data_IF_152250351250
#
_entry.id   IF_152250351250
#
_cell.length_a   1.000
_cell.length_b   1.000
_cell.length_c   1.000
_cell.angle_alpha   90.00
_cell.angle_beta   90.00
_cell.angle_gamma   90.00
#
_symmetry.space_group_name_H-M   'P 1'
#
loop_
_entity.id
_entity.type
_entity.pdbx_description
1 polymer ?
#
# COMPACT_ATOMS: atom_id res chain seq x y z
N UNK A 1 -11.09 16.55 -15.78
CA UNK A 1 -11.36 15.39 -15.21
C UNK A 1 -11.27 15.06 -13.61
N UNK A 2 -11.45 14.62 -12.30
CA UNK A 2 -11.30 15.08 -11.33
C UNK A 2 -10.47 13.66 -11.29
N UNK A 3 -9.06 13.91 -10.70
CA UNK A 3 -8.52 13.42 -10.36
C UNK A 3 -8.50 12.41 -8.91
N UNK A 4 -8.40 11.06 -9.05
CA UNK A 4 -8.92 10.27 -7.76
C UNK A 4 -7.28 9.59 -7.14
N UNK A 5 -7.29 9.74 -5.53
CA UNK A 5 -6.74 9.28 -4.81
C UNK A 5 -6.00 7.73 -5.00
N UNK A 6 -5.10 6.96 -5.74
CA UNK A 6 -5.24 5.51 -5.38
C UNK A 6 -3.91 5.27 -4.60
N UNK A 7 -4.21 4.48 -3.21
CA UNK A 7 -3.36 4.46 -1.98
C UNK A 7 -2.84 2.61 -2.18
N UNK A 8 -1.53 2.95 -2.51
CA UNK A 8 -0.59 1.41 -2.53
C UNK A 8 -0.37 1.05 -0.63
N UNK A 9 -1.19 -0.18 -0.82
CA UNK A 9 -0.41 -1.04 -0.12
C UNK A 9 0.89 -1.84 -0.06
N UNK A 10 1.22 -2.04 1.30
CA UNK A 10 2.74 -2.74 1.39
C UNK A 10 2.99 -3.88 0.23
N UNK A 11 2.13 -4.77 0.04
CA UNK A 11 2.77 -6.09 -1.03
C UNK A 11 3.16 -5.33 -2.28
N UNK A 12 2.88 -4.03 -2.65
CA UNK A 12 3.16 -3.67 -4.22
C UNK A 12 4.37 -2.90 -4.17
N UNK A 13 5.24 -2.82 -2.71
CA UNK A 13 6.31 -2.16 -2.66
C UNK A 13 7.43 -3.14 -2.37
N UNK A 14 7.05 -4.50 -2.03
CA UNK A 14 7.97 -5.43 -1.24
C UNK A 14 8.91 -6.26 -2.31
N UNK A 15 8.73 -6.08 -3.65
CA UNK A 15 9.26 -6.72 -4.63
C UNK A 15 10.74 -5.59 -4.82
N UNK A 16 10.56 -4.43 -4.51
CA UNK A 16 11.63 -3.32 -4.65
C UNK A 16 12.35 -3.87 -3.81
N UNK A 17 12.51 -4.31 -2.43
CA UNK A 17 13.49 -4.22 -1.63
C UNK A 17 13.67 -6.14 -1.28
N UNK A 18 13.36 -6.84 -3.16
CA UNK A 18 13.53 -8.34 -3.17
C UNK A 18 13.26 -9.66 -2.41
N UNK A 19 11.66 -8.93 -1.97
CA UNK A 19 11.01 -10.05 -0.88
C UNK A 19 9.84 -10.32 -2.19
N UNK A 20 9.83 -11.01 -2.27
CA UNK A 20 8.70 -12.58 -3.41
C UNK A 20 7.41 -12.09 -2.59
N UNK A 21 6.18 -11.85 -3.89
CA UNK A 21 5.14 -11.84 -3.40
C UNK A 21 4.26 -13.14 -4.40
N UNK A 22 3.01 -13.03 -3.88
CA UNK A 22 2.40 -14.13 -4.96
C UNK A 22 2.09 -13.42 -6.13
N UNK A 23 2.51 -14.40 -7.32
CA UNK A 23 2.32 -13.98 -8.90
C UNK A 23 1.00 -13.36 -9.54
N UNK A 24 0.98 -12.02 -9.23
CA UNK A 24 0.21 -11.32 -9.39
C UNK A 24 0.40 -10.79 -11.41
N UNK A 25 -1.26 -10.85 -11.82
CA UNK A 25 -0.60 -11.04 -13.15
C UNK A 25 -0.60 -10.05 -13.88
N UNK A 26 0.31 -9.82 -14.93
CA UNK A 26 1.35 -8.43 -15.39
C UNK A 26 2.62 -7.68 -14.36
N UNK A 27 1.94 -7.87 -13.26
CA UNK A 27 2.86 -7.58 -12.08
C UNK A 27 3.83 -6.68 -12.34
N UNK A 28 4.91 -6.85 -13.08
CA UNK A 28 6.29 -6.34 -13.39
C UNK A 28 5.92 -5.91 -14.20
N UNK A 29 5.05 -5.80 -15.42
CA UNK A 29 4.96 -4.82 -16.36
C UNK A 29 4.42 -3.17 -15.89
N UNK A 30 2.83 -3.41 -14.95
CA UNK A 30 2.10 -2.85 -14.90
C UNK A 30 2.86 -2.18 -13.38
N UNK A 31 3.42 -2.70 -12.70
CA UNK A 31 4.03 -1.82 -11.53
C UNK A 31 5.41 -0.99 -12.25
N UNK A 32 6.06 -1.20 -12.98
CA UNK A 32 7.18 -0.32 -13.47
C UNK A 32 6.62 0.76 -14.26
N UNK A 33 4.94 0.88 -15.36
CA UNK A 33 4.53 1.58 -15.48
C UNK A 33 3.98 2.42 -14.26
N UNK A 34 3.43 2.11 -13.14
CA UNK A 34 3.08 3.08 -12.23
C UNK A 34 4.15 3.60 -11.52
N UNK A 35 5.20 3.37 -11.21
CA UNK A 35 6.60 3.55 -10.67
C UNK A 35 7.32 4.66 -11.54
N UNK A 36 7.36 4.77 -12.67
CA UNK A 36 7.84 5.32 -14.03
C UNK A 36 6.80 6.38 -14.41
N UNK A 37 4.86 6.44 -14.45
CA UNK A 37 4.76 6.98 -15.55
C UNK A 37 3.57 7.71 -14.56
N UNK A 38 2.99 6.57 -13.14
CA UNK A 38 1.43 7.20 -12.48
C UNK A 38 0.85 6.44 -13.33
N UNK A 39 -0.48 6.69 -13.09
CA UNK A 39 -1.84 5.72 -13.70
C UNK A 39 -2.85 7.24 -13.94
N UNK A 40 -2.91 7.20 -15.04
CA UNK A 40 -3.62 8.42 -15.62
C UNK A 40 -5.25 8.63 -15.19
N UNK A 41 -5.44 10.04 -15.13
CA UNK A 41 -7.05 10.13 -13.63
C UNK A 41 -6.64 9.90 -12.30
N UNK A 42 -5.58 9.35 -11.71
CA UNK A 42 -5.20 9.06 -10.26
C UNK A 42 -4.15 9.83 -9.83
N UNK A 43 -3.98 10.07 -8.93
CA UNK A 43 -2.91 10.77 -7.61
C UNK A 43 -2.32 9.28 -6.86
N UNK A 44 -1.39 8.79 -7.41
CA UNK A 44 -0.78 7.79 -5.82
C UNK A 44 -0.13 7.74 -4.94
N UNK A 45 -0.54 7.58 -4.01
CA UNK A 45 -0.22 7.73 -2.61
C UNK A 45 0.69 5.83 -2.06
N UNK A 46 1.74 6.04 -1.00
CA UNK A 46 2.14 5.29 -0.62
C UNK A 46 2.18 5.71 1.19
N UNK A 47 1.62 5.04 1.95
CA UNK A 47 1.38 5.28 3.30
C UNK A 47 2.76 4.87 3.64
N UNK A 48 3.83 5.96 4.18
CA UNK A 48 5.16 5.87 4.76
C UNK A 48 4.86 4.60 5.69
N UNK A 49 3.97 4.00 6.47
CA UNK A 49 3.53 2.40 6.85
C UNK A 49 4.65 1.92 6.79
N UNK A 50 3.90 1.69 5.09
CA UNK A 50 4.36 0.40 4.64
C UNK A 50 5.93 0.01 4.33
N UNK A 51 6.73 1.02 4.91
CA UNK A 51 8.21 0.93 5.21
C UNK A 51 8.65 0.43 6.17
N UNK A 52 7.37 0.75 7.19
CA UNK A 52 8.08 -0.13 8.41
C UNK A 52 8.10 -1.62 8.55
N UNK A 53 6.36 -1.74 7.63
CA UNK A 53 6.26 -3.26 7.57
C UNK A 53 7.40 -4.14 6.37
N UNK A 54 8.01 -2.99 5.66
CA UNK A 54 9.07 -3.60 4.97
C UNK A 54 10.50 -3.86 5.57
N UNK A 55 10.90 -3.37 6.54
CA UNK A 55 11.55 -3.24 7.71
C UNK A 55 11.43 -4.76 8.30
N UNK A 56 10.28 -5.11 8.67
CA UNK A 56 9.71 -6.30 9.84
C UNK A 56 9.87 -7.81 9.10
N UNK A 57 9.53 -7.28 7.46
CA UNK A 57 9.54 -8.77 6.46
C UNK A 57 11.05 -8.68 6.20
N UNK A 58 12.07 -7.91 6.01
CA UNK A 58 13.18 -8.06 6.11
C UNK A 58 13.98 -8.78 7.31
N UNK A 59 13.61 -8.08 8.28
CA UNK A 59 13.78 -8.77 9.81
C UNK A 59 13.73 -10.52 10.06
N UNK A 60 12.30 -10.18 9.35
CA UNK A 60 11.81 -11.59 9.64
C UNK A 60 12.85 -12.88 8.13
N UNK A 61 13.35 -12.39 7.62
CA UNK A 61 13.78 -13.23 6.84
C UNK A 61 15.26 -13.15 7.14
N UNK A 62 16.18 -12.10 7.54
CA UNK A 62 17.03 -11.56 7.74
C UNK A 62 17.44 -13.09 8.88
N UNK A 63 16.10 -13.03 10.02
CA UNK A 63 16.02 -14.28 10.95
C UNK A 63 16.72 -15.69 10.38
N UNK A 64 15.90 -16.01 9.25
CA UNK A 64 15.48 -16.81 8.55
C UNK A 64 17.03 -17.45 7.93
N UNK A 65 17.99 -16.42 7.26
CA UNK A 65 19.44 -16.92 6.43
C UNK A 65 20.56 -16.48 7.09
N UNK A 66 20.32 -15.44 8.28
CA UNK A 66 21.55 -15.15 8.64
C UNK A 66 22.10 -14.13 7.68
N UNK A 67 21.59 -13.33 6.66
CA UNK A 67 22.47 -12.60 5.63
C UNK A 67 22.08 -11.16 6.14
N UNK A 68 23.49 -10.71 6.44
CA UNK A 68 23.23 -9.15 6.37
C UNK A 68 22.99 -8.24 5.11
N UNK A 69 22.97 -8.80 4.03
CA UNK A 69 23.02 -8.43 2.63
C UNK A 69 21.31 -7.96 2.62
N UNK A 70 20.14 -8.88 3.37
CA UNK A 70 18.58 -8.68 3.39
C UNK A 70 18.68 -7.62 3.99
N UNK A 71 19.15 -7.04 5.03
CA UNK A 71 18.92 -5.84 5.98
C UNK A 71 19.32 -4.91 4.82
N UNK A 72 20.54 -4.71 3.83
CA UNK A 72 20.97 -3.85 3.40
C UNK A 72 20.18 -3.57 2.53
N UNK A 73 18.89 -4.12 1.93
CA UNK A 73 17.90 -4.13 0.83
C UNK A 73 17.13 -2.75 1.14
N UNK A 74 16.97 -2.43 2.58
CA UNK A 74 16.00 -1.13 2.91
C UNK A 74 16.93 -0.37 2.46
N UNK A 75 18.28 0.28 2.65
CA UNK A 75 19.04 1.22 2.18
C UNK A 75 19.18 1.74 0.88
N UNK A 76 19.00 0.33 0.13
CA UNK A 76 19.09 0.20 -1.36
C UNK A 76 18.27 0.74 -1.99
N UNK A 77 17.03 0.42 -1.70
CA UNK A 77 15.89 0.73 -2.57
C UNK A 77 14.90 1.96 -2.24
N UNK A 78 15.29 2.32 -0.96
CA UNK A 78 14.51 3.38 -0.30
C UNK A 78 14.55 4.87 -1.27
N UNK A 79 15.89 5.15 -1.76
CA UNK A 79 16.00 6.33 -2.79
C UNK A 79 15.56 6.08 -4.35
N UNK A 80 15.02 4.92 -4.48
CA UNK A 80 14.15 5.20 -5.40
C UNK A 80 12.60 5.31 -5.39
N UNK A 81 12.09 4.90 -3.77
CA UNK A 81 10.76 5.54 -3.49
C UNK A 81 10.95 6.90 -3.13
N UNK A 82 11.71 7.16 -2.61
CA UNK A 82 11.58 9.01 -1.71
C UNK A 82 11.52 9.95 -3.09
N UNK A 83 12.67 9.33 -4.72
CA UNK A 83 13.11 10.11 -5.87
C UNK A 83 11.70 10.28 -6.77
N UNK A 84 10.43 9.44 -6.15
CA UNK A 84 9.24 8.75 -7.07
C UNK A 84 8.71 10.34 -7.35
N UNK A 85 8.38 10.95 -8.77
CA UNK A 85 7.91 11.61 -9.37
C UNK A 85 6.51 11.36 -9.12
N UNK A 86 6.21 10.05 -9.68
CA UNK A 86 4.85 9.55 -9.99
C UNK A 86 3.91 9.00 -8.59
N UNK A 87 4.51 8.70 -7.53
CA UNK A 87 3.90 8.51 -6.21
C UNK A 87 4.05 8.80 -4.91
N UNK A 88 3.21 9.70 -4.62
CA UNK A 88 3.83 10.48 -3.40
C UNK A 88 3.68 9.81 -1.65
N UNK A 89 4.58 10.09 -0.91
CA UNK A 89 4.43 9.65 -0.09
C UNK A 89 3.04 10.26 0.88
N UNK A 90 2.19 9.50 1.90
CA UNK A 90 1.78 9.94 3.14
C UNK A 90 1.66 9.51 4.21
N UNK A 91 1.94 10.43 5.36
CA UNK A 91 2.35 10.34 6.39
C UNK A 91 1.16 9.68 7.38
N UNK A 92 0.12 8.61 7.74
CA UNK A 92 -0.61 8.69 8.36
C UNK A 92 -0.24 8.89 9.93
N UNK A 93 0.31 8.64 10.69
CA UNK A 93 0.75 9.01 12.11
C UNK A 93 0.87 10.35 12.32
N UNK A 94 1.10 11.46 11.03
CA UNK A 94 1.19 12.92 11.33
C UNK A 94 -0.24 13.05 11.10
N UNK A 95 -1.14 12.37 10.37
CA UNK A 95 -2.85 12.88 9.89
C UNK A 95 -3.75 12.23 11.26
N UNK A 96 -4.16 13.14 12.05
CA UNK A 96 -5.48 13.00 12.47
C UNK A 96 -6.39 12.26 12.74
N UNK A 97 -6.67 12.83 11.15
CA UNK A 97 -8.25 12.05 10.55
C UNK A 97 -7.26 10.34 10.21
N UNK A 98 -6.50 10.08 9.65
CA UNK A 98 -5.50 8.75 9.47
C UNK A 98 -5.68 7.85 11.06
N UNK A 99 -5.13 8.32 11.92
CA UNK A 99 -5.08 8.01 13.20
C UNK A 99 -6.38 7.41 13.76
N UNK A 100 -7.36 8.71 13.51
CA UNK A 100 -8.76 8.36 13.95
C UNK A 100 -9.27 6.98 13.47
N UNK A 101 -9.21 6.87 11.96
CA UNK A 101 -10.16 5.93 11.21
C UNK A 101 -9.40 4.90 11.87
N UNK A 102 -8.11 4.55 11.68
CA UNK A 102 -7.40 3.22 12.05
C UNK A 102 -7.61 2.61 13.22
N UNK A 103 -8.01 3.96 14.64
CA UNK A 103 -7.82 3.28 15.55
C UNK A 103 -10.07 2.70 15.52
N UNK A 104 -10.67 2.97 14.76
CA UNK A 104 -11.72 2.43 14.23
C UNK A 104 -12.10 1.06 13.41
N UNK A 105 -10.89 1.10 12.30
CA UNK A 105 -10.57 -0.35 11.97
C UNK A 105 -9.73 -1.39 12.61
N UNK A 106 -9.19 -0.94 13.51
CA UNK A 106 -8.81 -1.77 15.07
C UNK A 106 -9.55 -2.15 15.78
N UNK A 107 -10.87 -1.11 16.02
CA UNK A 107 -11.80 -1.78 17.16
C UNK A 107 -13.08 -2.49 16.29
N UNK A 108 -13.02 -2.53 15.36
CA UNK A 108 -14.08 -3.31 14.53
C UNK A 108 -13.26 -4.71 14.23
N UNK A 109 -12.11 -4.64 14.17
CA UNK A 109 -11.77 -6.52 15.07
C UNK A 109 -10.17 -6.62 13.90
N UNK A 110 -9.64 -5.98 13.20
CA UNK A 110 -8.79 -5.59 12.40
C UNK A 110 -7.44 -5.74 13.55
N UNK A 111 -6.40 -7.12 13.51
CA UNK A 111 -5.74 -6.94 14.40
C UNK A 111 -3.94 -6.50 13.82
N UNK A 112 -3.90 -6.11 12.57
CA UNK A 112 -2.66 -5.62 12.49
C UNK A 112 -2.97 -4.23 12.02
N UNK A 113 -2.02 -3.21 13.11
CA UNK A 113 -2.27 -2.22 13.44
C UNK A 113 -1.38 -1.47 12.07
N UNK A 114 -0.69 -2.12 11.48
CA UNK A 114 0.04 -1.02 10.06
C UNK A 114 -1.38 -0.90 9.05
N UNK A 115 -2.26 -2.47 8.99
CA UNK A 115 -2.93 -2.34 7.92
C UNK A 115 -4.05 -1.82 8.83
N UNK A 116 -4.58 -0.91 9.96
CA UNK A 116 -5.36 -0.16 10.16
C UNK A 116 -4.84 0.98 9.59
N UNK A 117 -3.44 1.76 9.88
CA UNK A 117 -3.01 2.73 9.33
C UNK A 117 -2.87 2.80 8.08
N UNK A 118 -2.76 1.49 7.10
CA UNK A 118 -2.70 1.88 5.25
C UNK A 118 -4.53 1.84 5.04
N UNK A 119 -5.43 0.92 5.75
CA UNK A 119 -6.30 1.40 5.19
C UNK A 119 -7.22 2.61 5.24
N UNK A 120 -6.94 3.26 6.72
CA UNK A 120 -7.43 4.42 7.23
C UNK A 120 -6.78 5.41 6.29
N UNK A 121 -5.42 5.54 5.70
CA UNK A 121 -4.88 6.61 4.62
C UNK A 121 -5.63 6.67 3.61
N UNK A 122 -6.47 5.98 2.72
CA UNK A 122 -7.16 5.44 2.02
C UNK A 122 -8.43 6.43 2.14
N UNK A 123 -9.19 5.85 3.47
CA UNK A 123 -10.57 6.77 3.57
C UNK A 123 -10.25 8.74 4.16
N UNK A 124 -9.42 8.53 4.86
CA UNK A 124 -8.66 10.08 5.00
C UNK A 124 -8.44 11.07 3.70
N UNK A 125 -7.48 10.28 2.62
CA UNK A 125 -7.28 10.79 1.00
C UNK A 125 -8.44 10.68 0.64
N UNK A 126 -10.05 9.99 0.63
CA UNK A 126 -11.01 9.67 0.02
C UNK A 126 -10.93 9.17 -0.98
N UNK A 127 -10.15 8.00 -1.37
CA UNK A 127 -9.50 6.84 -2.40
C UNK A 127 -9.64 5.68 -2.45
N UNK A 128 -9.14 5.15 -3.41
CA UNK A 128 -9.18 4.09 -3.59
C UNK A 128 -8.13 2.94 -2.65
N UNK A 129 -8.37 2.51 -1.85
CA UNK A 129 -7.44 1.14 -1.10
C UNK A 129 -7.10 0.60 -2.49
N UNK A 130 -5.88 0.02 -3.13
CA UNK A 130 -5.46 -1.37 -3.27
C UNK A 130 -4.91 -2.16 -2.36
N UNK A 131 -5.34 -3.01 -2.58
CA UNK A 131 -4.44 -4.33 -1.12
C UNK A 131 -5.82 -5.63 -1.50
N UNK A 132 -4.36 -6.18 -1.43
CA UNK A 132 -5.11 -8.21 -1.52
C UNK A 132 -5.72 -8.72 -0.02
N UNK A 133 -5.65 -7.77 0.80
CA UNK A 133 -6.46 -8.01 2.20
C UNK A 133 -8.27 -7.58 2.70
N UNK A 134 -8.72 -8.98 2.14
CA UNK A 134 -9.76 -9.87 2.42
C UNK A 134 -10.88 -9.07 3.73
N UNK A 135 -10.13 -9.45 4.79
CA UNK A 135 -10.59 -8.88 6.10
C UNK A 135 -10.64 -7.84 6.57
N UNK A 136 -9.37 -6.63 5.91
CA UNK A 136 -9.48 -5.25 5.95
C UNK A 136 -10.28 -4.71 5.07
N UNK A 137 -10.43 -5.28 3.72
CA UNK A 137 -12.17 -4.76 2.55
C UNK A 137 -13.36 -5.10 3.32
N UNK A 138 -13.70 -5.89 4.12
CA UNK A 138 -14.87 -6.33 4.99
C UNK A 138 -15.06 -5.61 6.07
N UNK A 139 -14.21 -4.99 6.75
CA UNK A 139 -14.22 -4.17 7.67
C UNK A 139 -14.02 -2.86 7.28
N UNK A 140 -13.43 -2.31 6.23
CA UNK A 140 -13.71 -0.88 5.66
C UNK A 140 -15.24 -1.34 4.93
N UNK A 141 -15.68 -2.06 4.52
CA UNK A 141 -17.34 -2.26 3.45
C UNK A 141 -17.87 -1.77 5.20
N UNK A 142 -18.07 -2.38 6.40
CA UNK A 142 -18.99 -2.22 7.19
C UNK A 142 -18.68 -0.69 7.80
N UNK A 143 -17.82 -0.64 8.10
CA UNK A 143 -17.72 1.25 8.60
C UNK A 143 -18.44 2.47 8.10
N UNK A 144 -19.00 3.67 8.72
CA UNK A 144 -19.62 4.42 8.35
C UNK A 144 -18.30 5.95 7.90
N UNK A 145 -17.25 5.41 8.18
CA UNK A 145 -16.24 6.23 7.74
C UNK A 145 -15.25 6.19 6.56
N UNK A 146 -15.61 4.15 6.19
CA UNK A 146 -15.08 3.75 5.27
C UNK A 146 -15.60 2.87 3.35
N UNK A 147 -16.73 3.02 4.58
CA UNK A 147 -17.92 2.35 3.71
C UNK A 147 -18.04 2.67 2.31
N UNK A 148 -17.49 4.43 2.12
CA UNK A 148 -17.96 4.96 0.54
C UNK A 148 -16.29 4.86 -0.25
N UNK A 149 -15.29 4.21 0.47
CA UNK A 149 -13.66 4.39 -0.09
C UNK A 149 -13.73 2.67 -0.59
N UNK A 150 -13.44 2.85 -2.04
CA UNK A 150 -13.64 1.54 -2.21
C UNK A 150 -11.82 0.44 -2.02
N UNK A 151 -11.84 -0.46 -1.78
CA UNK A 151 -10.33 -1.65 -1.82
C UNK A 151 -10.77 -1.73 -3.15
N UNK A 152 -9.65 -2.21 -3.91
CA UNK A 152 -9.75 -2.74 -5.38
C UNK A 152 -8.81 -3.73 -5.16
N UNK A 153 -8.60 -4.86 -5.56
CA UNK A 153 -7.78 -6.15 -5.63
C UNK A 153 -6.61 -6.14 -6.78
N UNK A 154 -5.53 -6.28 -7.58
CA UNK A 154 -4.85 -6.34 -8.03
C UNK A 154 -5.60 -6.54 -9.86
N UNK A 155 -6.49 -7.48 -9.27
CA UNK A 155 -7.41 -7.77 -10.89
C UNK A 155 -8.25 -7.23 -10.98
N UNK A 156 -8.74 -6.09 -10.09
CA UNK A 156 -9.54 -5.14 -10.17
C UNK A 156 -8.93 -3.69 -11.01
N UNK A 157 -7.62 -3.70 -10.78
CA UNK A 157 -6.83 -2.16 -11.08
C UNK A 157 -6.44 -2.58 -12.46
N UNK A 158 -6.01 -4.06 -13.03
CA UNK A 158 -5.81 -4.57 -14.76
C UNK A 158 -6.73 -4.59 -15.03
N UNK A 159 -7.90 -5.04 -15.11
CA UNK A 159 -9.52 -4.79 -15.58
C UNK A 159 -9.60 -3.28 -15.46
N UNK A 160 -9.95 -2.34 -14.22
CA UNK A 160 -10.24 -1.36 -14.82
C UNK A 160 -9.37 -0.22 -15.20
N UNK A 161 -8.53 -0.36 -15.28
CA UNK A 161 -7.29 0.48 -16.33
C UNK A 161 -6.46 0.00 -17.37
N UNK A 162 -6.13 -1.24 -17.65
CA UNK A 162 -5.52 -1.92 -18.71
C UNK A 162 -5.77 -3.05 -19.47
N UNK A 163 -7.37 -3.28 -19.55
CA UNK A 163 -7.96 -4.30 -20.04
C UNK A 163 -8.78 -3.40 -20.65
N UNK A 164 -8.96 -2.02 -20.73
CA UNK A 164 -10.02 -0.57 -21.43
C UNK A 164 -9.48 -1.51 -22.62
#
# INVERSE_FOLDING_TARGET
>A
MKIKPLILDTTYILPLFGIKIIDLVDFKKISNLLWTHGLKGYHLYLPSICLIEVMFKLNGEYRKKNDINILNRYSIALPSIISSKSIELFNPLLNPEANRISISIRHAGHKDVLDCLIGASAAALKGILLSEDIELSKIMKALPETKDFPVWFWKDLVQNEFNK
#
